data_IF_943470559446
#
_entry.id   IF_943470559446
#
_cell.length_a   1.000
_cell.length_b   1.000
_cell.length_c   1.000
_cell.angle_alpha   90.00
_cell.angle_beta   90.00
_cell.angle_gamma   90.00
#
_symmetry.space_group_name_H-M   'P 1'
#
loop_
_entity.id
_entity.type
_entity.pdbx_description
1 polymer ?
#
# COMPACT_ATOMS: atom_id res chain seq x y z
N UNK A 1 11.35 13.29 30.20
CA UNK A 1 9.44 13.88 30.16
C UNK A 1 9.10 13.06 28.71
N UNK A 2 8.50 12.01 29.41
CA UNK A 2 8.17 11.12 28.40
C UNK A 2 6.83 11.53 27.48
N UNK A 3 7.40 11.63 26.16
CA UNK A 3 6.71 12.02 24.66
C UNK A 3 5.83 10.53 24.84
N UNK A 4 5.15 10.52 25.16
CA UNK A 4 3.53 9.45 24.75
C UNK A 4 3.98 9.31 23.39
N UNK A 5 4.46 7.92 22.77
CA UNK A 5 3.84 7.72 21.54
C UNK A 5 2.64 7.92 21.33
N UNK A 6 2.20 9.16 21.08
CA UNK A 6 1.12 8.72 20.45
C UNK A 6 1.60 8.55 18.58
N UNK A 7 1.10 7.33 17.87
CA UNK A 7 1.20 7.16 16.93
C UNK A 7 0.42 8.09 15.75
N UNK A 8 1.58 8.90 15.24
CA UNK A 8 1.13 9.71 14.06
C UNK A 8 -0.05 9.43 13.19
N UNK A 9 -0.68 9.45 13.10
CA UNK A 9 -1.50 9.53 11.65
C UNK A 9 -0.75 9.46 10.45
N UNK A 10 -0.68 8.82 9.61
CA UNK A 10 0.42 8.86 8.29
C UNK A 10 -0.56 8.76 7.18
N UNK A 11 -0.39 9.27 6.83
CA UNK A 11 -0.90 9.59 4.85
C UNK A 11 -0.39 9.37 3.72
N UNK A 12 -0.61 8.78 2.67
CA UNK A 12 0.04 9.05 1.64
C UNK A 12 0.22 10.03 0.91
N UNK A 13 1.32 10.19 0.65
CA UNK A 13 1.67 11.73 0.17
C UNK A 13 2.36 11.46 -1.70
N UNK A 14 1.74 11.32 -2.69
CA UNK A 14 2.19 11.17 -4.09
C UNK A 14 3.41 11.90 -4.65
N UNK A 15 3.33 13.17 -3.70
CA UNK A 15 4.17 14.56 -4.75
C UNK A 15 5.78 13.95 -3.94
N UNK A 16 6.66 14.80 -4.29
CA UNK A 16 8.20 15.14 -3.80
C UNK A 16 7.91 15.83 -2.30
N UNK A 17 8.21 15.08 -1.07
CA UNK A 17 8.75 15.40 0.21
C UNK A 17 9.74 16.20 0.56
N UNK A 18 10.00 17.42 0.85
CA UNK A 18 11.71 17.81 1.11
C UNK A 18 11.21 18.80 2.38
N UNK A 19 12.18 18.93 2.69
CA UNK A 19 12.27 19.74 4.37
C UNK A 19 12.02 21.27 3.64
N UNK A 20 10.89 22.08 5.07
CA UNK A 20 10.13 23.11 4.69
C UNK A 20 9.45 23.02 3.62
N UNK A 21 9.02 22.16 2.68
CA UNK A 21 8.32 22.50 1.95
C UNK A 21 6.97 22.75 2.09
N UNK A 22 6.08 23.40 2.19
CA UNK A 22 4.61 24.37 2.43
C UNK A 22 4.00 23.90 0.68
N UNK A 23 2.75 22.73 1.11
CA UNK A 23 1.62 22.18 0.57
C UNK A 23 0.40 21.85 1.39
N UNK A 24 -0.92 21.69 0.61
CA UNK A 24 -1.90 21.11 0.78
C UNK A 24 -2.25 19.72 0.63
N UNK A 25 -2.94 18.89 1.33
CA UNK A 25 -3.31 17.64 1.05
C UNK A 25 -5.29 18.06 0.64
N UNK A 26 -4.88 16.83 -0.28
CA UNK A 26 -6.53 17.01 -0.83
C UNK A 26 -7.56 16.41 -0.64
N UNK A 27 -8.84 16.73 -0.85
CA UNK A 27 -10.00 17.16 -0.14
C UNK A 27 -10.00 16.22 0.64
N UNK A 28 -9.83 14.76 0.24
CA UNK A 28 -10.33 13.72 1.16
C UNK A 28 -9.36 13.41 2.24
N UNK A 29 -8.35 13.51 2.30
CA UNK A 29 -7.24 13.74 3.01
C UNK A 29 -7.34 14.60 4.10
N UNK A 30 -7.55 16.02 3.65
CA UNK A 30 -8.13 17.04 4.32
C UNK A 30 -9.80 16.79 5.27
N UNK A 31 -10.33 16.35 4.50
CA UNK A 31 -11.36 15.80 5.45
C UNK A 31 -11.02 15.07 6.85
N UNK A 32 -10.35 14.03 6.44
CA UNK A 32 -10.30 12.70 6.72
C UNK A 32 -8.97 13.79 8.02
N UNK A 33 -8.20 14.42 8.05
CA UNK A 33 -7.80 14.78 9.38
C UNK A 33 -8.35 16.04 10.45
N UNK A 34 -9.16 16.92 9.59
CA UNK A 34 -9.86 17.84 9.64
C UNK A 34 -10.87 17.05 11.10
N UNK A 35 -11.43 16.49 10.38
CA UNK A 35 -13.33 16.05 10.85
C UNK A 35 -13.45 14.83 11.39
N UNK A 36 -12.33 13.55 10.83
CA UNK A 36 -12.25 12.70 11.07
C UNK A 36 -11.62 12.44 12.75
N UNK A 37 -10.03 12.78 12.41
CA UNK A 37 -9.14 12.72 12.76
C UNK A 37 -9.12 14.01 13.98
N UNK A 38 -9.70 15.31 13.54
CA UNK A 38 -9.94 15.76 14.53
C UNK A 38 -8.58 17.08 15.04
N UNK A 39 -7.40 16.87 13.88
CA UNK A 39 -6.06 17.22 13.85
C UNK A 39 -6.31 18.51 14.04
N UNK A 40 -5.89 19.58 14.78
CA UNK A 40 -6.26 21.21 14.82
C UNK A 40 -4.71 21.74 14.31
N UNK A 41 -4.65 23.07 13.58
CA UNK A 41 -3.30 23.73 13.65
C UNK A 41 -2.18 23.58 14.74
N UNK A 42 -1.24 23.92 13.95
CA UNK A 42 0.22 23.44 15.17
C UNK A 42 0.40 21.98 15.57
N UNK A 43 -0.60 21.09 15.07
CA UNK A 43 -0.59 19.61 15.50
C UNK A 43 0.18 18.58 14.44
N UNK A 44 0.52 17.86 14.60
CA UNK A 44 1.49 16.94 13.87
C UNK A 44 0.78 15.67 13.54
N UNK A 45 1.30 15.44 12.20
CA UNK A 45 1.23 13.94 11.60
C UNK A 45 1.92 13.62 10.45
N UNK A 46 2.19 12.55 10.08
CA UNK A 46 3.05 11.69 9.26
C UNK A 46 3.05 11.63 7.39
N UNK A 47 3.73 11.99 6.66
CA UNK A 47 4.00 11.82 5.41
C UNK A 47 4.62 10.83 4.94
N UNK A 48 4.41 10.07 3.98
CA UNK A 48 5.27 8.91 3.15
C UNK A 48 5.14 9.28 2.17
N UNK A 49 5.93 8.42 1.43
CA UNK A 49 6.01 7.99 -0.54
C UNK A 49 7.15 7.38 0.05
N UNK A 50 7.13 6.49 -1.37
CA UNK A 50 8.49 5.55 -1.80
C UNK A 50 10.26 6.06 -1.67
N UNK A 51 10.19 7.06 -1.01
CA UNK A 51 11.54 7.73 -0.56
C UNK A 51 11.46 7.89 0.67
N UNK A 52 10.68 7.57 1.92
CA UNK A 52 10.58 7.71 2.96
C UNK A 52 9.60 8.42 3.92
N UNK A 53 9.53 8.82 5.18
CA UNK A 53 8.71 9.39 5.99
C UNK A 53 8.92 10.65 6.66
N UNK A 54 8.11 11.31 6.73
CA UNK A 54 8.20 12.73 6.98
C UNK A 54 7.54 12.95 8.36
N UNK A 55 7.85 13.94 9.24
CA UNK A 55 6.45 14.60 10.28
C UNK A 55 6.02 16.23 9.68
N UNK A 56 5.12 15.82 9.36
CA UNK A 56 4.36 17.81 9.15
C UNK A 56 4.07 18.35 10.00
N UNK A 57 3.35 19.51 10.06
CA UNK A 57 2.75 20.05 11.09
C UNK A 57 1.80 20.71 10.30
N UNK A 58 0.36 20.53 10.77
CA UNK A 58 -0.38 21.63 10.11
C UNK A 58 -0.04 23.28 10.43
N UNK A 59 -0.13 23.73 9.34
CA UNK A 59 0.13 25.24 9.31
C UNK A 59 -1.02 26.08 8.85
N UNK A 60 -2.35 25.46 8.18
CA UNK A 60 -3.72 26.09 8.53
C UNK A 60 -4.89 25.25 8.16
N UNK A 61 -5.55 25.60 8.59
CA UNK A 61 -7.37 25.28 7.85
C UNK A 61 -8.05 25.96 7.28
N UNK A 62 -7.86 25.91 5.39
CA UNK A 62 -8.66 26.86 5.33
C UNK A 62 -9.70 26.50 4.30
N UNK A 63 -10.80 27.21 4.31
CA UNK A 63 -12.02 26.05 3.50
C UNK A 63 -11.87 24.74 3.07
N UNK A 64 -11.62 24.01 4.09
CA UNK A 64 -11.44 22.66 4.30
C UNK A 64 -11.04 21.79 3.90
N UNK A 65 -9.36 22.85 3.26
CA UNK A 65 -8.08 22.41 3.00
C UNK A 65 -7.45 22.26 4.17
N UNK A 66 -6.31 20.92 3.99
CA UNK A 66 -5.52 21.38 5.06
C UNK A 66 -4.15 21.70 4.24
N UNK A 67 -3.65 22.81 4.92
CA UNK A 67 -2.27 23.44 4.66
C UNK A 67 -1.10 22.88 5.14
N UNK A 68 0.03 22.23 4.85
CA UNK A 68 1.16 21.74 5.74
C UNK A 68 2.62 22.31 5.47
N UNK A 69 3.14 22.08 6.65
CA UNK A 69 4.40 22.51 6.22
C UNK A 69 5.42 21.14 6.75
N UNK A 70 6.22 20.65 5.93
CA UNK A 70 7.68 19.46 6.35
C UNK A 70 8.37 20.01 7.63
N UNK A 71 8.70 19.17 8.59
CA UNK A 71 8.99 19.69 9.55
C UNK A 71 11.18 18.75 9.59
N UNK A 72 10.82 17.81 9.38
CA UNK A 72 12.02 16.68 8.98
C UNK A 72 11.44 15.79 8.27
N UNK A 73 12.15 15.02 8.22
CA UNK A 73 12.58 13.87 7.38
C UNK A 73 12.49 12.63 8.85
N UNK A 74 11.81 11.66 8.91
CA UNK A 74 11.76 10.41 9.98
C UNK A 74 12.25 9.43 10.06
N UNK A 75 12.22 8.71 8.20
CA UNK A 75 13.28 7.71 8.17
C UNK A 75 13.36 7.83 6.54
N UNK A 76 14.00 7.05 6.14
CA UNK A 76 14.66 6.88 4.94
C UNK A 76 13.42 5.26 4.51
N UNK A 77 12.96 5.45 2.72
CA UNK A 77 12.59 4.37 2.36
C UNK A 77 13.43 2.81 2.23
N UNK A 78 12.60 1.77 3.00
CA UNK A 78 13.21 0.51 3.53
C UNK A 78 13.31 -0.27 2.15
N UNK A 79 14.38 -0.94 1.90
CA UNK A 79 14.41 -2.07 0.89
C UNK A 79 14.02 -2.98 1.61
N UNK A 80 12.43 -3.27 0.65
CA UNK A 80 11.64 -4.41 1.07
C UNK A 80 11.88 -5.46 -0.42
N UNK A 81 11.89 -7.21 0.30
CA UNK A 81 11.89 -8.25 -0.51
C UNK A 81 10.95 -7.89 -1.55
N UNK A 82 10.80 -8.36 -2.90
CA UNK A 82 10.00 -8.22 -3.43
C UNK A 82 8.84 -9.47 -3.56
N UNK A 83 7.78 -9.51 -3.13
CA UNK A 83 7.03 -10.89 -3.12
C UNK A 83 5.85 -10.36 -3.94
N UNK A 84 5.47 -10.98 -4.80
CA UNK A 84 4.14 -10.98 -5.73
C UNK A 84 2.81 -11.97 -5.26
N UNK A 85 1.65 -11.13 -5.55
CA UNK A 85 0.72 -12.61 -5.06
C UNK A 85 -0.20 -12.14 -6.61
N UNK A 86 0.22 -13.14 -7.44
CA UNK A 86 -0.91 -13.52 -8.17
C UNK A 86 -2.02 -14.46 -7.99
N UNK A 87 -3.61 -13.67 -8.21
CA UNK A 87 -4.62 -14.47 -7.55
C UNK A 87 -5.78 -14.18 -8.80
N UNK A 88 -6.53 -15.17 -8.52
CA UNK A 88 -7.90 -14.54 -9.65
C UNK A 88 -8.93 -13.94 -8.72
N UNK A 89 -9.70 -13.06 -9.54
CA UNK A 89 -10.88 -12.12 -8.50
C UNK A 89 -11.58 -13.12 -7.87
N UNK A 90 -11.98 -13.00 -7.08
CA UNK A 90 -12.73 -12.97 -5.95
C UNK A 90 -14.40 -12.11 -5.93
N UNK A 91 -14.97 -12.86 -4.77
CA UNK A 91 -16.33 -11.87 -4.57
C UNK A 91 -15.99 -10.69 -3.93
N UNK A 92 -16.00 -9.16 -4.11
CA UNK A 92 -15.90 -8.13 -3.47
C UNK A 92 -15.52 -8.05 -2.09
N UNK A 93 -16.24 -8.44 -1.04
CA UNK A 93 -15.92 -8.45 0.16
C UNK A 93 -14.48 -9.31 0.99
N UNK A 94 -14.10 -10.54 -0.19
CA UNK A 94 -13.17 -11.41 0.26
C UNK A 94 -12.07 -10.87 -0.64
N UNK A 95 -11.69 -10.31 -1.75
CA UNK A 95 -11.15 -9.83 -2.61
C UNK A 95 -10.42 -8.17 -1.54
N UNK A 96 -11.47 -7.58 -1.25
CA UNK A 96 -10.65 -6.60 -0.36
C UNK A 96 -10.19 -6.72 1.11
N UNK A 97 -10.95 -8.14 1.67
CA UNK A 97 -9.98 -8.03 2.66
C UNK A 97 -8.70 -8.96 1.95
N UNK A 98 -8.35 -10.06 1.27
CA UNK A 98 -7.46 -10.32 0.67
C UNK A 98 -6.50 -9.21 0.70
N UNK A 99 -6.67 -8.42 -0.28
CA UNK A 99 -5.56 -7.29 -0.75
C UNK A 99 -5.29 -6.60 0.89
N UNK A 100 -5.69 -6.20 1.43
CA UNK A 100 -5.76 -5.35 2.83
C UNK A 100 -4.70 -6.60 3.43
N UNK A 101 -5.03 -7.66 3.64
CA UNK A 101 -4.13 -8.67 4.55
C UNK A 101 -3.35 -8.38 3.86
N UNK A 102 -2.62 -8.63 2.46
CA UNK A 102 -1.52 -9.43 1.57
C UNK A 102 -0.86 -8.01 1.39
N UNK A 103 -1.40 -7.11 1.48
CA UNK A 103 -0.36 -5.30 1.77
C UNK A 103 -0.24 -5.71 3.34
N UNK A 104 -0.54 -5.67 4.21
CA UNK A 104 -0.15 -5.75 5.62
C UNK A 104 1.25 -6.79 5.78
N UNK A 105 0.88 -8.01 5.22
CA UNK A 105 2.01 -9.20 4.93
C UNK A 105 3.24 -8.84 4.07
N UNK A 106 3.27 -7.69 3.67
CA UNK A 106 4.42 -7.09 2.65
C UNK A 106 4.30 -8.10 1.10
N UNK A 107 3.37 -8.09 0.66
CA UNK A 107 2.91 -8.01 -0.77
C UNK A 107 3.47 -6.68 -1.12
N UNK A 108 4.31 -6.70 -2.45
CA UNK A 108 4.94 -5.62 -3.31
C UNK A 108 4.27 -5.58 -4.48
N UNK A 109 3.74 -6.64 -5.03
CA UNK A 109 3.01 -6.62 -6.04
C UNK A 109 1.79 -7.08 -6.31
N UNK A 110 0.66 -6.95 -6.76
CA UNK A 110 -0.24 -7.80 -7.37
C UNK A 110 -1.04 -8.18 -8.69
N UNK A 111 -1.15 -9.15 -8.68
CA UNK A 111 -1.16 -9.85 -10.54
C UNK A 111 -2.48 -9.82 -10.42
N UNK A 112 -3.44 -9.60 -10.69
CA UNK A 112 -4.86 -10.56 -10.95
C UNK A 112 -4.77 -10.74 -12.77
N UNK A 113 -5.24 -12.46 -12.23
CA UNK A 113 -5.21 -13.07 -13.33
C UNK A 113 -7.30 -14.03 -13.69
N UNK A 114 -7.02 -14.52 -15.08
CA UNK A 114 -8.35 -14.79 -15.49
C UNK A 114 -8.05 -15.99 -15.84
N UNK A 115 -8.36 -16.88 -15.07
CA UNK A 115 -8.61 -18.32 -15.34
C UNK A 115 -10.25 -18.98 -15.91
N UNK A 116 -10.15 -20.06 -16.50
CA UNK A 116 -11.43 -20.30 -17.19
C UNK A 116 -12.44 -20.35 -16.41
N UNK A 117 -12.01 -21.35 -14.82
CA UNK A 117 -13.29 -21.13 -13.79
C UNK A 117 -13.54 -19.70 -13.08
N UNK A 118 -13.01 -18.33 -13.72
CA UNK A 118 -12.88 -17.01 -12.76
C UNK A 118 -14.21 -16.72 -12.98
N UNK A 119 -15.15 -16.48 -11.57
CA UNK A 119 -16.47 -15.90 -11.97
C UNK A 119 -16.97 -14.08 -12.14
N UNK A 120 -15.58 -13.66 -11.72
CA UNK A 120 -15.64 -12.44 -11.51
C UNK A 120 -14.75 -11.64 -12.27
N UNK A 121 -15.14 -11.58 -13.63
CA UNK A 121 -14.16 -10.90 -14.48
C UNK A 121 -13.32 -9.46 -14.69
N UNK A 122 -13.84 -8.74 -14.12
CA UNK A 122 -13.70 -7.22 -13.96
C UNK A 122 -13.63 -7.01 -12.44
N UNK A 123 -12.12 -6.04 -12.24
CA UNK A 123 -12.28 -5.29 -11.52
C UNK A 123 -11.72 -4.17 -11.02
N UNK A 124 -12.55 -3.17 -10.31
CA UNK A 124 -12.36 -1.84 -10.10
C UNK A 124 -10.64 -1.10 -9.12
N UNK A 125 -9.96 -0.93 -10.26
CA UNK A 125 -8.69 -0.60 -9.70
C UNK A 125 -8.73 0.50 -8.67
N UNK A 126 -9.41 1.57 -8.84
CA UNK A 126 -9.59 2.80 -8.21
C UNK A 126 -9.68 2.09 -6.70
N UNK A 127 -11.01 1.58 -6.48
CA UNK A 127 -11.43 0.64 -5.16
C UNK A 127 -10.17 -0.13 -4.51
N UNK A 128 -9.47 -0.81 -5.49
CA UNK A 128 -8.20 -1.83 -5.00
C UNK A 128 -7.20 -0.92 -4.52
N UNK A 129 -6.95 -0.09 -5.51
CA UNK A 129 -5.57 0.91 -5.27
C UNK A 129 -5.98 1.81 -3.69
N UNK A 130 -6.87 2.36 -3.51
CA UNK A 130 -7.59 2.80 -2.14
C UNK A 130 -7.34 1.72 -0.64
N UNK A 131 -7.89 0.55 -1.15
CA UNK A 131 -7.24 -0.51 0.25
C UNK A 131 -6.00 -0.73 0.32
N UNK A 132 -4.77 -0.56 -0.75
CA UNK A 132 -3.77 -1.02 -0.53
C UNK A 132 -2.99 0.24 0.10
N UNK A 133 -3.73 1.43 -0.33
CA UNK A 133 -3.28 3.02 0.59
C UNK A 133 -3.20 2.62 1.77
N UNK A 134 -4.85 2.27 2.11
CA UNK A 134 -5.19 2.70 3.43
C UNK A 134 -4.46 1.33 4.34
N UNK A 135 -4.30 -0.03 4.06
CA UNK A 135 -3.51 -1.33 4.53
C UNK A 135 -2.15 -0.62 4.56
N UNK A 136 -1.20 -0.05 3.45
CA UNK A 136 0.24 0.59 3.38
C UNK A 136 -0.26 1.75 5.03
N UNK A 137 -0.76 2.58 4.71
CA UNK A 137 -0.95 4.06 6.21
C UNK A 137 -1.06 3.09 7.58
N UNK A 138 -1.99 2.14 7.04
CA UNK A 138 -2.16 1.07 9.05
C UNK A 138 -0.83 0.56 9.15
N UNK A 139 -0.21 -0.65 8.16
CA UNK A 139 0.98 -1.20 8.42
C UNK A 139 2.63 -0.86 8.55
N UNK A 140 2.57 0.82 8.69
CA UNK A 140 3.39 1.29 8.68
C UNK A 140 4.48 1.09 7.31
N UNK A 141 4.28 0.87 6.42
CA UNK A 141 5.16 0.93 5.40
C UNK A 141 5.49 2.07 4.31
N UNK A 142 6.66 2.44 3.80
CA UNK A 142 6.79 2.86 3.09
C UNK A 142 6.84 3.22 1.73
N UNK A 143 6.38 1.97 1.29
CA UNK A 143 5.98 1.56 -0.44
C UNK A 143 4.64 0.79 -0.42
N UNK A 144 3.94 1.72 -1.35
CA UNK A 144 2.72 0.90 -2.14
C UNK A 144 2.93 -0.35 -3.22
N UNK A 145 2.24 -0.99 -2.69
CA UNK A 145 1.99 -2.47 -3.66
C UNK A 145 1.86 -1.79 -5.20
N UNK A 146 2.26 -2.34 -5.76
CA UNK A 146 1.40 -2.05 -7.42
C UNK A 146 0.69 -3.20 -8.07
N UNK A 147 -0.26 -2.69 -8.59
CA UNK A 147 -1.60 -3.37 -8.99
C UNK A 147 -1.34 -3.24 -10.83
N UNK A 148 -0.93 -4.40 -10.94
CA UNK A 148 -0.80 -4.83 -12.26
C UNK A 148 -2.23 -4.64 -12.99
N UNK A 149 -2.33 -5.02 -14.54
CA UNK A 149 -3.44 -4.90 -15.24
C UNK A 149 -3.85 -6.50 -15.19
N UNK A 150 -5.09 -6.51 -15.56
CA UNK A 150 -5.66 -8.11 -15.34
C UNK A 150 -5.37 -9.04 -16.79
N UNK A 151 -5.03 -10.05 -16.23
CA UNK A 151 -4.11 -10.51 -17.92
C UNK A 151 -4.71 -12.11 -17.40
N UNK A 152 -4.56 -12.90 -18.75
CA UNK A 152 -5.27 -13.97 -18.80
C UNK A 152 -3.95 -15.16 -18.38
N UNK A 153 -4.33 -16.21 -17.65
CA UNK A 153 -3.18 -17.24 -17.23
C UNK A 153 -2.36 -17.53 -18.01
N UNK A 154 -2.75 -17.83 -19.78
CA UNK A 154 -1.64 -17.97 -20.29
C UNK A 154 -0.49 -16.62 -20.97
N UNK A 155 -1.43 -15.37 -20.51
CA UNK A 155 -0.04 -14.52 -20.68
C UNK A 155 0.85 -13.86 -19.48
N UNK A 156 0.27 -14.28 -18.47
CA UNK A 156 0.85 -14.24 -17.15
C UNK A 156 2.19 -15.37 -16.97
N UNK A 157 1.99 -16.56 -17.76
CA UNK A 157 3.28 -17.74 -17.50
C UNK A 157 3.73 -17.22 -18.22
N UNK A 158 3.74 -16.55 -20.00
CA UNK A 158 4.79 -16.16 -20.64
C UNK A 158 5.27 -15.03 -20.16
N UNK A 159 4.94 -13.80 -19.75
CA UNK A 159 5.45 -12.73 -19.12
C UNK A 159 6.09 -12.98 -18.11
N UNK A 160 5.67 -14.25 -16.91
CA UNK A 160 6.82 -13.85 -15.44
C UNK A 160 7.34 -15.58 -15.85
N UNK A 161 7.49 -16.37 -17.07
CA UNK A 161 8.21 -17.05 -17.01
C UNK A 161 9.52 -17.64 -16.10
N UNK A 162 10.45 -16.54 -16.47
CA UNK A 162 12.00 -16.96 -15.10
C UNK A 162 11.77 -16.14 -14.00
N UNK A 163 10.78 -16.15 -13.38
CA UNK A 163 9.94 -15.88 -12.18
C UNK A 163 9.97 -17.26 -11.55
N UNK A 164 10.20 -17.44 -9.73
CA UNK A 164 9.90 -18.23 -9.62
C UNK A 164 8.75 -18.31 -8.72
N UNK A 165 7.80 -18.90 -9.00
CA UNK A 165 6.61 -19.29 -8.94
C UNK A 165 6.47 -20.04 -7.82
N UNK A 166 5.51 -19.70 -6.77
CA UNK A 166 5.37 -20.69 -5.93
C UNK A 166 3.72 -20.44 -6.02
N UNK A 167 2.67 -22.21 -6.49
CA UNK A 167 1.55 -22.31 -6.65
C UNK A 167 1.12 -23.23 -5.30
N UNK A 168 -0.28 -22.62 -4.39
CA UNK A 168 -0.89 -23.26 -3.23
C UNK A 168 -2.08 -24.67 -4.16
N UNK A 169 -1.21 -25.80 -3.85
CA UNK A 169 -1.98 -26.84 -4.45
C UNK A 169 -2.97 -27.68 -3.19
N UNK A 170 -3.72 -27.51 -2.99
CA UNK A 170 -4.56 -28.58 -1.91
C UNK A 170 -4.62 -30.39 -1.76
N UNK A 171 -3.95 -30.44 -3.00
CA UNK A 171 -3.48 -31.80 -3.23
C UNK A 171 -1.94 -32.19 -2.56
N UNK A 172 -1.24 -31.58 -3.09
CA UNK A 172 0.49 -31.34 -2.60
C UNK A 172 0.68 -32.02 -1.53
N UNK A 173 1.87 -33.35 -1.45
CA UNK A 173 2.03 -33.93 -0.30
C UNK A 173 3.21 -33.12 0.23
N UNK A 174 4.09 -32.07 -0.28
CA UNK A 174 4.66 -31.29 0.07
C UNK A 174 4.81 -29.98 0.78
N UNK A 175 4.97 -29.88 1.76
CA UNK A 175 4.66 -28.85 3.00
C UNK A 175 5.80 -27.93 2.97
N UNK A 176 6.70 -28.27 2.11
CA UNK A 176 8.07 -27.54 2.77
C UNK A 176 8.05 -26.61 1.64
N UNK A 177 8.22 -25.38 1.93
CA UNK A 177 8.71 -24.23 1.03
C UNK A 177 10.35 -24.11 1.23
N UNK A 178 10.82 -24.67 0.04
CA UNK A 178 12.34 -23.69 0.06
C UNK A 178 12.37 -22.82 -0.30
N UNK A 179 12.35 -21.57 0.22
CA UNK A 179 12.52 -20.06 0.38
C UNK A 179 13.76 -19.60 0.35
N UNK A 180 14.97 -20.51 -0.87
CA UNK A 180 16.21 -20.39 -0.83
C UNK A 180 16.06 -19.01 -1.37
N UNK A 181 16.43 -17.93 -1.02
CA UNK A 181 17.25 -16.69 -1.64
C UNK A 181 16.55 -16.14 -2.72
N UNK A 182 15.49 -16.54 -3.39
CA UNK A 182 14.94 -16.10 -4.82
C UNK A 182 14.40 -14.93 -5.12
N UNK A 183 14.35 -13.81 -5.23
CA UNK A 183 13.94 -12.11 -5.46
C UNK A 183 13.95 -12.37 -6.79
N UNK A 184 12.58 -12.01 -7.34
CA UNK A 184 11.43 -11.86 -7.02
C UNK A 184 10.43 -13.11 -6.63
N UNK A 185 9.59 -13.08 -5.61
CA UNK A 185 9.21 -14.24 -5.33
C UNK A 185 7.26 -14.28 -5.52
N UNK A 186 6.97 -15.00 -6.73
CA UNK A 186 5.36 -15.13 -6.94
C UNK A 186 5.24 -16.21 -6.55
N UNK A 187 3.77 -15.79 -5.79
CA UNK A 187 3.09 -16.71 -4.88
C UNK A 187 1.10 -16.69 -5.54
#
# INVERSE_FOLDING_TARGET
MCIRDRSYIRLFFKENLSLNLISNLDKSQSHYIAKVMRIKEGEHFSLFNDKGEWLARINELNKGVVNFIIIKKMRNSENEKEIWLAFTPIKLNYLNFLIQKATELGVTKFIPILTDRTVVRNINKERINRIIIEASEQSNRTKIPKLEKLIKLKEFLKIYKNTNIIFGDLNSKDNKINLLNKNPLCV
#
